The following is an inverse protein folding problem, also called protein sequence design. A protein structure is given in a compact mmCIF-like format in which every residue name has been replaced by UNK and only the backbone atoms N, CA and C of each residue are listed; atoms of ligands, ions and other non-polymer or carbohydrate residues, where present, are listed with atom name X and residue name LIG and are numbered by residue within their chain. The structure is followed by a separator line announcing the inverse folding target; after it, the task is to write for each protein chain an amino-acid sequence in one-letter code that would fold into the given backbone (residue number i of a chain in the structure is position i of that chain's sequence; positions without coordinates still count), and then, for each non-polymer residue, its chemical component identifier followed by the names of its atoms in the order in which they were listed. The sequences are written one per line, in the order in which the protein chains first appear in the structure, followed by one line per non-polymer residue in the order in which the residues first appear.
data_IF_795656869825
#
_entry.id   IF_795656869825
#
_cell.length_a   1.000
_cell.length_b   1.000
_cell.length_c   1.000
_cell.angle_alpha   90.00
_cell.angle_beta   90.00
_cell.angle_gamma   90.00
#
_symmetry.space_group_name_H-M   'P 1'
#
loop_
_entity.id
_entity.type
_entity.pdbx_description
1 polymer ?
2 non-polymer ?
3 water ?
#
# COMPACT_ATOMS: atom_id res chain seq x y z
N UNK A 19 23.38 9.60 -15.97
CA UNK A 19 23.00 11.01 -15.95
C UNK A 19 21.75 11.26 -15.06
N UNK A 20 21.14 12.48 -15.13
CA UNK A 20 19.95 12.92 -14.38
C UNK A 20 18.73 12.02 -14.68
N UNK A 21 17.79 11.94 -13.72
CA UNK A 21 16.58 11.11 -13.79
C UNK A 21 15.34 11.98 -14.03
N UNK A 22 14.55 11.62 -15.06
CA UNK A 22 13.32 12.31 -15.47
C UNK A 22 12.11 11.77 -14.72
N UNK A 23 12.00 10.45 -14.63
CA UNK A 23 10.90 9.75 -13.96
C UNK A 23 11.48 8.92 -12.84
N UNK A 24 10.99 9.13 -11.62
CA UNK A 24 11.30 8.39 -10.39
C UNK A 24 10.15 7.41 -10.13
N UNK A 25 10.42 6.22 -9.54
CA UNK A 25 9.30 5.31 -9.24
C UNK A 25 8.44 5.77 -8.06
N UNK A 26 7.16 5.44 -8.16
CA UNK A 26 6.17 5.77 -7.14
C UNK A 26 6.06 4.58 -6.17
N UNK A 27 5.81 4.87 -4.90
CA UNK A 27 5.52 3.84 -3.89
C UNK A 27 4.05 3.48 -4.13
N UNK A 28 3.69 2.18 -4.06
CA UNK A 28 2.31 1.77 -4.36
C UNK A 28 1.88 0.51 -3.63
N UNK A 29 0.57 0.39 -3.43
CA UNK A 29 -0.06 -0.79 -2.81
C UNK A 29 -0.92 -1.46 -3.89
N UNK A 30 -0.73 -2.76 -4.04
CA UNK A 30 -1.37 -3.62 -5.03
C UNK A 30 -1.84 -4.91 -4.34
N UNK A 31 -2.74 -5.66 -4.99
CA UNK A 31 -3.18 -6.97 -4.54
C UNK A 31 -2.29 -8.00 -5.22
N UNK A 32 -2.04 -9.13 -4.54
CA UNK A 32 -1.27 -10.23 -5.10
C UNK A 32 -2.01 -10.79 -6.33
N UNK A 33 -1.22 -11.22 -7.34
CA UNK A 33 -1.72 -11.74 -8.60
C UNK A 33 -1.80 -10.69 -9.69
N UNK A 34 -1.88 -9.39 -9.30
CA UNK A 34 -1.98 -8.25 -10.21
C UNK A 34 -0.68 -7.97 -11.00
N UNK A 35 -0.82 -7.33 -12.18
CA UNK A 35 0.30 -6.91 -13.03
C UNK A 35 0.78 -5.56 -12.48
N UNK A 36 2.07 -5.45 -12.13
CA UNK A 36 2.66 -4.23 -11.56
C UNK A 36 3.97 -3.91 -12.22
N UNK A 37 4.19 -2.61 -12.43
CA UNK A 37 5.41 -2.03 -12.93
C UNK A 37 5.89 -1.00 -11.94
N UNK A 38 7.20 -0.81 -11.92
CA UNK A 38 7.93 0.25 -11.22
C UNK A 38 8.73 0.92 -12.36
N UNK A 39 8.74 2.28 -12.46
CA UNK A 39 9.43 2.96 -13.56
C UNK A 39 10.51 3.92 -13.13
N UNK A 40 11.58 3.95 -13.92
CA UNK A 40 12.66 4.90 -13.81
C UNK A 40 13.08 5.26 -15.19
N UNK A 41 13.11 6.55 -15.49
CA UNK A 41 13.49 7.01 -16.82
C UNK A 41 14.47 8.14 -16.67
N UNK A 42 15.61 8.04 -17.36
CA UNK A 42 16.65 9.06 -17.39
C UNK A 42 16.49 10.01 -18.61
N UNK A 43 17.22 11.14 -18.60
CA UNK A 43 17.20 12.13 -19.69
C UNK A 43 17.86 11.53 -20.96
N UNK A 44 18.91 10.75 -20.75
CA UNK A 44 19.66 10.07 -21.80
C UNK A 44 18.97 8.89 -22.47
N UNK A 45 17.84 8.38 -21.89
CA UNK A 45 17.05 7.24 -22.40
C UNK A 45 16.86 7.28 -23.92
N UNK A 46 17.06 6.15 -24.64
CA UNK A 46 17.44 4.80 -24.16
C UNK A 46 18.95 4.55 -24.14
N UNK A 47 19.74 5.63 -24.20
CA UNK A 47 21.19 5.57 -24.26
C UNK A 47 21.89 5.68 -22.89
N UNK A 48 21.45 4.85 -21.93
CA UNK A 48 21.94 4.75 -20.54
C UNK A 48 21.81 3.30 -20.05
N UNK A 49 22.35 3.01 -18.86
CA UNK A 49 22.20 1.69 -18.25
C UNK A 49 21.32 1.82 -17.02
N UNK A 50 20.45 0.83 -16.82
CA UNK A 50 19.56 0.78 -15.67
C UNK A 50 19.88 -0.48 -14.92
N UNK A 51 19.83 -0.41 -13.60
CA UNK A 51 19.97 -1.57 -12.74
C UNK A 51 19.12 -1.32 -11.52
N UNK A 52 18.14 -2.22 -11.29
CA UNK A 52 17.23 -2.18 -10.16
C UNK A 52 17.74 -2.98 -8.98
N UNK A 53 17.34 -2.53 -7.80
CA UNK A 53 17.72 -3.17 -6.55
C UNK A 53 16.56 -3.30 -5.63
N UNK A 54 16.46 -4.43 -4.93
CA UNK A 54 15.48 -4.54 -3.83
C UNK A 54 16.42 -4.38 -2.65
N UNK A 55 16.40 -3.18 -2.09
CA UNK A 55 17.35 -2.79 -1.06
C UNK A 55 18.78 -2.88 -1.59
N UNK A 56 19.65 -3.68 -0.96
CA UNK A 56 21.03 -3.84 -1.41
C UNK A 56 21.20 -5.07 -2.32
N UNK A 57 20.10 -5.79 -2.63
CA UNK A 57 20.14 -6.98 -3.50
C UNK A 57 19.99 -6.50 -4.97
N UNK A 58 20.98 -6.81 -5.79
CA UNK A 58 20.94 -6.45 -7.20
C UNK A 58 19.98 -7.42 -7.88
N UNK A 59 18.77 -6.95 -8.26
CA UNK A 59 17.77 -7.81 -8.91
C UNK A 59 18.38 -8.33 -10.23
N UNK A 60 18.51 -9.65 -10.44
CA UNK A 60 19.04 -10.12 -11.73
C UNK A 60 18.00 -9.85 -12.83
N UNK A 61 18.50 -9.50 -14.02
CA UNK A 61 17.70 -9.19 -15.21
C UNK A 61 16.79 -7.94 -15.08
N UNK A 62 17.02 -7.14 -14.03
CA UNK A 62 16.34 -5.87 -13.80
C UNK A 62 17.23 -4.73 -14.24
N UNK A 63 17.67 -4.83 -15.50
CA UNK A 63 18.61 -4.01 -16.25
C UNK A 63 17.91 -3.15 -17.34
N UNK A 64 16.63 -2.89 -17.10
CA UNK A 64 15.74 -2.12 -17.98
C UNK A 64 15.08 -0.97 -17.18
N UNK A 65 14.51 0.01 -17.92
CA UNK A 65 13.82 1.20 -17.42
C UNK A 65 12.71 0.87 -16.43
N UNK A 66 11.89 -0.13 -16.76
CA UNK A 66 10.78 -0.49 -15.92
C UNK A 66 10.84 -1.92 -15.37
N UNK A 67 10.72 -2.06 -14.06
CA UNK A 67 10.75 -3.33 -13.33
C UNK A 67 9.31 -3.90 -13.30
N UNK A 68 9.11 -5.03 -13.99
CA UNK A 68 7.81 -5.68 -14.19
C UNK A 68 7.60 -6.96 -13.39
N UNK A 69 6.50 -7.00 -12.61
CA UNK A 69 6.06 -8.17 -11.86
C UNK A 69 4.79 -8.59 -12.57
N UNK A 70 4.89 -9.62 -13.42
CA UNK A 70 3.75 -10.07 -14.24
C UNK A 70 2.51 -10.47 -13.44
N UNK A 71 2.74 -11.02 -12.23
CA UNK A 71 1.73 -11.45 -11.28
C UNK A 71 2.35 -11.46 -9.87
N UNK A 72 2.46 -10.27 -9.24
CA UNK A 72 3.04 -10.11 -7.90
C UNK A 72 2.63 -11.10 -6.88
N UNK A 73 3.61 -11.41 -6.02
CA UNK A 73 3.47 -12.24 -4.86
C UNK A 73 3.81 -11.34 -3.69
N UNK A 74 3.28 -11.67 -2.52
CA UNK A 74 3.53 -10.97 -1.27
C UNK A 74 5.04 -10.88 -1.05
N UNK A 75 5.80 -11.96 -1.40
CA UNK A 75 7.26 -12.01 -1.25
C UNK A 75 7.97 -10.81 -1.90
N UNK A 76 7.37 -10.25 -2.99
CA UNK A 76 7.82 -9.12 -3.81
C UNK A 76 7.74 -7.78 -3.11
N UNK A 77 6.91 -7.65 -2.07
CA UNK A 77 6.79 -6.41 -1.31
C UNK A 77 8.14 -6.00 -0.75
N UNK A 78 8.38 -4.71 -0.69
CA UNK A 78 9.64 -4.18 -0.17
C UNK A 78 9.99 -2.85 -0.79
N UNK A 79 11.26 -2.42 -0.57
CA UNK A 79 11.88 -1.17 -1.05
C UNK A 79 12.81 -1.33 -2.25
N UNK A 80 12.51 -0.60 -3.31
CA UNK A 80 13.28 -0.62 -4.55
C UNK A 80 13.88 0.72 -4.96
N UNK A 81 15.04 0.63 -5.60
CA UNK A 81 15.76 1.80 -6.10
C UNK A 81 16.33 1.42 -7.44
N UNK A 82 16.51 2.40 -8.32
CA UNK A 82 17.09 2.17 -9.62
C UNK A 82 18.30 3.05 -9.77
N UNK A 83 19.36 2.42 -10.23
CA UNK A 83 20.61 3.08 -10.52
C UNK A 83 20.70 3.26 -12.02
N UNK A 84 20.95 4.49 -12.44
CA UNK A 84 21.13 4.84 -13.86
C UNK A 84 22.53 5.43 -14.05
N UNK A 85 23.28 4.87 -14.99
CA UNK A 85 24.60 5.38 -15.30
C UNK A 85 24.70 5.80 -16.79
N UNK A 86 25.63 6.72 -17.11
CA UNK A 86 25.87 7.19 -18.48
C UNK A 86 27.33 7.54 -18.63
N UNK A 87 28.12 6.54 -19.10
CA UNK A 87 29.58 6.59 -19.38
C UNK A 87 30.46 6.99 -18.17
N UNK A 88 30.29 8.27 -17.69
CA UNK A 88 31.04 8.87 -16.58
C UNK A 88 30.28 8.82 -15.24
N UNK A 89 29.04 9.37 -15.21
CA UNK A 89 28.15 9.51 -14.05
C UNK A 89 27.62 8.18 -13.39
N UNK A 90 26.58 8.33 -12.50
CA UNK A 90 25.81 7.36 -11.69
C UNK A 90 24.80 8.19 -10.91
N UNK A 91 23.54 7.75 -10.91
CA UNK A 91 22.48 8.40 -10.16
C UNK A 91 21.54 7.34 -9.61
N UNK A 92 21.16 7.47 -8.35
CA UNK A 92 20.20 6.56 -7.75
C UNK A 92 18.86 7.27 -7.68
N UNK A 93 17.81 6.58 -8.12
CA UNK A 93 16.46 7.13 -8.03
C UNK A 93 16.02 7.19 -6.57
N UNK A 94 14.82 7.70 -6.39
CA UNK A 94 14.20 7.76 -5.10
C UNK A 94 13.79 6.35 -4.80
N UNK A 95 13.64 6.01 -3.52
CA UNK A 95 13.17 4.72 -3.05
C UNK A 95 11.67 4.61 -3.39
N UNK A 96 11.24 3.42 -3.74
CA UNK A 96 9.86 3.12 -4.03
C UNK A 96 9.44 2.01 -3.08
N UNK A 97 8.30 2.20 -2.41
CA UNK A 97 7.82 1.13 -1.55
C UNK A 97 6.72 0.38 -2.24
N UNK A 98 6.93 -0.92 -2.36
CA UNK A 98 5.91 -1.74 -2.95
C UNK A 98 5.25 -2.52 -1.84
N UNK A 99 3.94 -2.32 -1.72
CA UNK A 99 3.17 -3.10 -0.75
C UNK A 99 2.20 -3.98 -1.49
N UNK A 100 2.20 -5.26 -1.12
CA UNK A 100 1.36 -6.30 -1.75
C UNK A 100 0.41 -6.87 -0.72
N UNK A 101 -0.89 -6.73 -0.96
CA UNK A 101 -1.89 -7.23 -0.02
C UNK A 101 -2.52 -8.49 -0.58
N UNK A 102 -2.65 -9.55 0.26
CA UNK A 102 -3.33 -10.78 -0.14
C UNK A 102 -4.75 -10.75 0.46
N UNK A 103 -5.79 -10.64 -0.39
CA UNK A 103 -7.19 -10.61 0.05
C UNK A 103 -8.02 -11.61 -0.78
N UNK A 104 -9.14 -12.17 -0.24
CA UNK A 104 -9.98 -13.05 -1.08
C UNK A 104 -10.55 -12.37 -2.33
N UNK A 105 -10.82 -13.17 -3.38
CA UNK A 105 -11.42 -12.78 -4.66
C UNK A 105 -12.69 -11.96 -4.48
N UNK A 106 -13.52 -12.32 -3.46
CA UNK A 106 -14.79 -11.68 -3.09
C UNK A 106 -14.70 -10.16 -2.83
N UNK A 107 -13.47 -9.64 -2.63
CA UNK A 107 -13.18 -8.22 -2.39
C UNK A 107 -12.54 -7.55 -3.62
N UNK A 108 -12.16 -8.39 -4.63
CA UNK A 108 -11.54 -7.93 -5.88
C UNK A 108 -12.51 -7.40 -6.95
N UNK A 109 -13.76 -7.11 -6.55
CA UNK A 109 -14.77 -6.50 -7.42
C UNK A 109 -14.26 -5.06 -7.69
N UNK A 110 -14.40 -4.58 -8.95
CA UNK A 110 -13.91 -3.28 -9.42
C UNK A 110 -12.36 -3.14 -9.37
N UNK A 111 -11.65 -4.29 -9.50
CA UNK A 111 -10.19 -4.45 -9.58
C UNK A 111 -9.81 -5.65 -10.44
N UNK A 112 -9.31 -5.39 -11.67
CA UNK A 112 -8.88 -6.42 -12.61
C UNK A 112 -7.44 -6.92 -12.30
N UNK A 113 -6.87 -7.74 -13.19
CA UNK A 113 -5.53 -8.31 -13.04
C UNK A 113 -4.37 -7.37 -13.34
N UNK A 114 -4.67 -6.08 -13.59
CA UNK A 114 -3.70 -5.03 -13.87
C UNK A 114 -3.86 -3.97 -12.79
N UNK A 115 -2.75 -3.68 -12.10
CA UNK A 115 -2.72 -2.69 -11.05
C UNK A 115 -2.96 -1.30 -11.65
N UNK A 116 -3.94 -0.60 -11.08
CA UNK A 116 -4.28 0.78 -11.44
C UNK A 116 -3.92 1.72 -10.27
N UNK A 117 -3.50 2.93 -10.60
CA UNK A 117 -3.04 3.96 -9.67
C UNK A 117 -4.14 4.51 -8.72
N UNK A 118 -5.42 4.43 -9.11
CA UNK A 118 -6.55 4.98 -8.34
C UNK A 118 -6.63 4.43 -6.93
N UNK A 119 -6.76 5.34 -5.94
CA UNK A 119 -6.92 4.98 -4.51
C UNK A 119 -8.32 4.43 -4.30
N UNK A 120 -8.39 3.19 -3.79
CA UNK A 120 -9.66 2.50 -3.55
C UNK A 120 -9.58 1.44 -2.49
N UNK A 121 -10.56 1.47 -1.59
CA UNK A 121 -10.74 0.56 -0.47
C UNK A 121 -11.33 -0.73 -1.00
N UNK A 122 -10.70 -1.86 -0.66
CA UNK A 122 -11.09 -3.19 -1.07
C UNK A 122 -11.75 -3.97 0.03
N UNK A 123 -11.26 -3.80 1.26
CA UNK A 123 -11.75 -4.44 2.49
C UNK A 123 -12.18 -3.32 3.42
N UNK A 124 -13.41 -3.40 3.88
CA UNK A 124 -14.06 -2.43 4.75
C UNK A 124 -14.21 -2.97 6.18
N UNK A 125 -14.26 -2.09 7.20
CA UNK A 125 -14.49 -2.58 8.57
C UNK A 125 -15.92 -3.12 8.69
N UNK A 126 -16.18 -3.80 9.80
CA UNK A 126 -17.42 -4.51 10.03
C UNK A 126 -18.08 -4.05 11.36
N UNK A 127 -19.39 -4.25 11.49
CA UNK A 127 -20.09 -3.89 12.72
C UNK A 127 -20.16 -5.13 13.59
N UNK A 128 -19.91 -4.96 14.90
CA UNK A 128 -19.78 -6.07 15.83
C UNK A 128 -20.36 -5.80 17.19
N UNK A 129 -20.89 -6.84 17.82
CA UNK A 129 -21.42 -6.83 19.18
C UNK A 129 -20.55 -7.85 19.91
N UNK A 130 -19.58 -7.34 20.67
CA UNK A 130 -18.58 -8.13 21.39
C UNK A 130 -18.83 -8.05 22.88
N UNK A 131 -18.17 -8.91 23.67
CA UNK A 131 -18.29 -8.83 25.11
C UNK A 131 -16.96 -8.48 25.79
N UNK A 132 -16.96 -7.82 26.98
CA UNK A 132 -15.67 -7.45 27.60
C UNK A 132 -14.72 -8.63 27.66
N UNK A 133 -13.51 -8.42 27.14
CA UNK A 133 -12.50 -9.46 27.09
C UNK A 133 -12.27 -10.01 25.69
N UNK A 134 -13.15 -9.66 24.71
CA UNK A 134 -13.06 -10.09 23.31
C UNK A 134 -11.90 -9.40 22.66
N UNK A 135 -11.46 -9.94 21.50
CA UNK A 135 -10.47 -9.28 20.66
C UNK A 135 -11.30 -8.60 19.60
N UNK A 136 -11.07 -7.29 19.42
CA UNK A 136 -11.74 -6.49 18.41
C UNK A 136 -10.75 -6.33 17.28
N UNK A 137 -11.14 -6.78 16.08
CA UNK A 137 -10.28 -6.67 14.89
C UNK A 137 -11.04 -5.84 13.86
N UNK A 138 -10.41 -4.71 13.44
CA UNK A 138 -10.93 -3.79 12.43
C UNK A 138 -9.93 -3.70 11.29
N UNK A 139 -10.41 -3.94 10.07
CA UNK A 139 -9.58 -3.98 8.87
C UNK A 139 -10.03 -3.03 7.81
N UNK A 140 -9.06 -2.39 7.18
CA UNK A 140 -9.28 -1.48 6.07
C UNK A 140 -8.13 -1.62 5.12
N UNK A 141 -8.41 -2.21 3.96
CA UNK A 141 -7.36 -2.46 2.97
C UNK A 141 -7.64 -1.66 1.71
N UNK A 142 -6.69 -0.80 1.34
CA UNK A 142 -6.78 -0.03 0.11
C UNK A 142 -5.58 -0.26 -0.81
N UNK A 143 -5.78 0.04 -2.10
CA UNK A 143 -4.76 -0.02 -3.13
C UNK A 143 -4.70 1.36 -3.76
N UNK A 144 -3.54 1.69 -4.33
CA UNK A 144 -3.32 2.96 -5.00
C UNK A 144 -1.88 3.39 -5.11
N UNK A 145 -1.67 4.38 -5.99
CA UNK A 145 -0.39 4.99 -6.28
C UNK A 145 -0.60 6.50 -6.33
N UNK A 146 0.08 7.27 -5.45
CA UNK A 146 1.09 6.85 -4.47
C UNK A 146 0.51 5.96 -3.38
N UNK A 147 1.36 5.21 -2.66
CA UNK A 147 0.93 4.30 -1.61
C UNK A 147 -0.11 4.97 -0.65
N UNK A 148 -1.24 4.28 -0.30
CA UNK A 148 -2.22 4.87 0.60
C UNK A 148 -1.70 4.87 2.02
N UNK A 149 -2.21 5.82 2.81
CA UNK A 149 -1.92 5.94 4.24
C UNK A 149 -3.24 5.78 4.97
N UNK A 150 -3.19 5.24 6.18
CA UNK A 150 -4.35 4.99 7.01
C UNK A 150 -4.30 5.81 8.30
N UNK A 151 -5.49 6.13 8.83
CA UNK A 151 -5.69 6.79 10.11
C UNK A 151 -7.09 6.42 10.59
N UNK A 152 -7.14 5.65 11.70
CA UNK A 152 -8.41 5.21 12.29
C UNK A 152 -8.98 6.28 13.15
N UNK A 153 -10.32 6.40 13.13
CA UNK A 153 -11.09 7.34 13.94
C UNK A 153 -12.17 6.59 14.70
N UNK A 154 -12.53 7.14 15.86
CA UNK A 154 -13.60 6.71 16.76
C UNK A 154 -14.33 7.98 17.22
N UNK A 155 -15.65 8.06 16.99
CA UNK A 155 -16.49 9.19 17.38
C UNK A 155 -15.87 10.57 17.04
N UNK A 156 -15.58 10.80 15.75
CA UNK A 156 -15.03 12.05 15.18
C UNK A 156 -13.58 12.42 15.54
N UNK A 157 -12.93 11.66 16.43
CA UNK A 157 -11.56 11.92 16.85
C UNK A 157 -10.59 10.89 16.29
N UNK A 158 -9.36 11.30 15.91
CA UNK A 158 -8.42 10.32 15.38
C UNK A 158 -7.83 9.51 16.52
N UNK A 159 -7.61 8.21 16.27
CA UNK A 159 -7.04 7.30 17.27
C UNK A 159 -5.56 7.45 17.19
N UNK A 160 -5.00 8.17 18.17
CA UNK A 160 -3.59 8.50 18.25
C UNK A 160 -2.70 7.33 17.89
N UNK A 161 -1.89 7.47 16.84
CA UNK A 161 -0.95 6.44 16.36
C UNK A 161 -1.57 5.19 15.71
N UNK A 162 -2.84 5.23 15.30
CA UNK A 162 -3.47 4.08 14.63
C UNK A 162 -3.42 4.33 13.13
N UNK A 163 -2.26 3.99 12.50
CA UNK A 163 -1.95 4.25 11.10
C UNK A 163 -1.65 3.02 10.23
N UNK A 164 -2.29 1.89 10.52
CA UNK A 164 -2.13 0.64 9.75
C UNK A 164 -3.50 0.16 9.23
N UNK A 165 -3.49 -0.85 8.34
CA UNK A 165 -4.71 -1.47 7.79
C UNK A 165 -5.53 -2.04 8.95
N UNK A 166 -4.85 -2.57 9.97
CA UNK A 166 -5.43 -3.17 11.14
C UNK A 166 -5.51 -2.30 12.35
N UNK A 167 -6.69 -2.26 12.95
CA UNK A 167 -6.89 -1.63 14.24
C UNK A 167 -7.34 -2.76 15.09
N UNK A 168 -6.48 -3.19 16.02
CA UNK A 168 -6.79 -4.29 16.91
C UNK A 168 -6.75 -3.92 18.40
N UNK A 169 -7.71 -4.46 19.17
CA UNK A 169 -7.77 -4.29 20.63
C UNK A 169 -7.78 -5.69 21.26
N UNK A 170 -6.68 -6.12 21.92
CA UNK A 170 -6.63 -7.50 22.43
C UNK A 170 -7.72 -7.87 23.40
N UNK A 171 -8.03 -6.99 24.37
CA UNK A 171 -9.06 -7.28 25.36
C UNK A 171 -9.89 -6.04 25.55
N UNK A 172 -11.12 -6.08 25.05
CA UNK A 172 -12.02 -4.94 25.09
C UNK A 172 -12.68 -4.73 26.44
N UNK A 173 -12.81 -3.44 26.82
CA UNK A 173 -13.50 -2.95 28.01
C UNK A 173 -14.78 -2.36 27.43
N UNK A 174 -15.69 -1.84 28.29
CA UNK A 174 -16.92 -1.19 27.80
C UNK A 174 -16.57 0.13 27.09
N UNK A 175 -15.48 0.77 27.53
CA UNK A 175 -14.95 2.03 27.01
C UNK A 175 -14.63 1.98 25.50
N UNK A 176 -14.45 0.77 24.93
CA UNK A 176 -14.13 0.60 23.51
C UNK A 176 -15.32 0.68 22.56
N UNK A 177 -16.54 0.79 23.13
CA UNK A 177 -17.77 0.93 22.36
C UNK A 177 -17.73 2.23 21.54
N UNK A 178 -18.43 2.27 20.41
CA UNK A 178 -18.47 3.46 19.58
C UNK A 178 -18.52 3.26 18.09
N UNK A 179 -18.48 4.38 17.35
CA UNK A 179 -18.50 4.37 15.91
C UNK A 179 -17.09 4.56 15.40
N UNK A 180 -16.65 3.63 14.56
CA UNK A 180 -15.31 3.63 14.00
C UNK A 180 -15.30 3.73 12.50
N UNK A 181 -14.23 4.30 11.96
CA UNK A 181 -13.96 4.36 10.52
C UNK A 181 -12.47 4.62 10.30
N UNK A 182 -11.98 4.34 9.08
CA UNK A 182 -10.59 4.56 8.66
C UNK A 182 -10.56 5.60 7.56
N UNK A 183 -9.68 6.61 7.73
CA UNK A 183 -9.43 7.60 6.69
C UNK A 183 -8.20 7.12 5.88
N UNK A 184 -8.44 6.78 4.60
CA UNK A 184 -7.40 6.31 3.69
C UNK A 184 -7.02 7.50 2.81
N UNK A 185 -5.69 7.73 2.60
CA UNK A 185 -5.32 8.92 1.83
C UNK A 185 -3.88 8.90 1.26
N UNK A 186 -3.66 9.68 0.22
CA UNK A 186 -2.35 9.96 -0.35
C UNK A 186 -2.28 11.49 -0.58
N UNK A 187 -1.91 11.98 -1.77
CA UNK A 187 -1.86 13.42 -2.05
C UNK A 187 -2.56 13.76 -3.37
N UNK A 188 -3.32 12.78 -3.88
CA UNK A 188 -4.12 12.89 -5.10
C UNK A 188 -5.60 12.67 -4.75
N UNK A 189 -5.87 11.86 -3.67
CA UNK A 189 -7.19 11.45 -3.23
C UNK A 189 -7.17 10.97 -1.77
N UNK A 190 -8.38 10.78 -1.22
CA UNK A 190 -8.72 10.26 0.11
C UNK A 190 -10.13 9.64 0.05
N UNK A 191 -10.42 8.67 0.91
CA UNK A 191 -11.69 7.95 0.94
C UNK A 191 -11.88 7.43 2.36
N UNK A 192 -12.97 7.84 3.01
CA UNK A 192 -13.28 7.33 4.33
C UNK A 192 -13.97 5.98 4.12
N UNK A 193 -13.67 5.02 4.99
CA UNK A 193 -14.30 3.71 4.98
C UNK A 193 -15.73 3.84 5.55
N UNK A 194 -16.52 2.76 5.48
CA UNK A 194 -17.84 2.65 6.11
C UNK A 194 -17.64 3.03 7.59
N UNK A 195 -18.60 3.73 8.18
CA UNK A 195 -18.57 4.04 9.61
C UNK A 195 -19.26 2.83 10.25
N UNK A 196 -18.53 2.07 11.05
CA UNK A 196 -19.05 0.85 11.69
C UNK A 196 -19.43 1.07 13.16
N UNK A 197 -20.36 0.26 13.69
CA UNK A 197 -20.76 0.36 15.09
C UNK A 197 -20.25 -0.83 15.87
N UNK A 198 -19.48 -0.56 16.95
CA UNK A 198 -18.95 -1.60 17.84
C UNK A 198 -19.69 -1.51 19.17
N UNK A 199 -20.56 -2.50 19.45
CA UNK A 199 -21.33 -2.60 20.70
C UNK A 199 -20.57 -3.54 21.64
N UNK A 200 -20.38 -3.12 22.91
CA UNK A 200 -19.78 -3.96 23.95
C UNK A 200 -20.77 -4.09 25.08
N UNK A 201 -21.34 -5.29 25.24
CA UNK A 201 -22.33 -5.61 26.26
C UNK A 201 -22.23 -7.12 26.60
N UNK A 202 -23.32 -7.76 27.10
CA UNK A 202 -23.42 -9.19 27.42
C UNK A 202 -24.86 -9.67 27.48
X LIG B 1 6.46 3.71 -10.85
#
# INVERSE_FOLDING_TARGET
MGSSHHHHHHSSGLVPRGSKITVNPESKAVLAGQFVKLCCRATGHPFVQYQWFKMNKEIPNGNTSELIFNAVHVKDAGFYVCRVNNNFTFEFSQWSQLDVCDIPESFQRSVDGVSESKLQICVEPTSQKLMPGSTLVLQCVAVGSPIPHYQWFKNELPLTHETKKLYMVPYVDLEHQGTYWCHVYNDRDSQDSKKVEIIIDELNNLGHPDNKEQTTDQ
CL CL
#
